data_IF_392585836462
#
_entry.id   IF_392585836462
#
_cell.length_a   1.000
_cell.length_b   1.000
_cell.length_c   1.000
_cell.angle_alpha   90.00
_cell.angle_beta   90.00
_cell.angle_gamma   90.00
#
_symmetry.space_group_name_H-M   'P 1'
#
loop_
_entity.id
_entity.type
_entity.pdbx_description
1 polymer ?
#
# COMPACT_ATOMS: atom_id res chain seq x y z
N UNK A 1 4.80 -14.81 -32.65
CA UNK A 1 5.02 -13.43 -32.05
C UNK A 1 6.33 -13.07 -31.20
N UNK A 2 7.11 -11.94 -31.64
CA UNK A 2 8.45 -11.93 -31.26
C UNK A 2 8.44 -12.01 -29.75
N UNK A 3 9.75 -12.18 -28.80
CA UNK A 3 10.06 -12.00 -27.92
C UNK A 3 9.65 -10.90 -27.32
N UNK A 4 9.37 -9.94 -27.73
CA UNK A 4 9.60 -8.39 -27.35
C UNK A 4 7.69 -8.44 -27.15
N UNK A 5 7.18 -8.96 -27.96
CA UNK A 5 5.22 -8.65 -27.83
C UNK A 5 5.25 -9.35 -26.27
N UNK A 6 5.88 -10.38 -26.12
CA UNK A 6 5.77 -11.11 -24.95
C UNK A 6 5.64 -11.02 -23.69
N UNK A 7 6.78 -9.99 -23.63
CA UNK A 7 7.65 -9.28 -22.68
C UNK A 7 6.50 -8.44 -21.89
N UNK A 8 6.76 -7.49 -22.90
CA UNK A 8 4.98 -6.42 -22.72
C UNK A 8 3.59 -6.89 -22.41
N UNK A 9 3.24 -8.03 -22.85
CA UNK A 9 1.83 -8.38 -22.12
C UNK A 9 2.27 -9.03 -21.38
N UNK A 10 3.43 -9.96 -20.32
CA UNK A 10 3.38 -10.24 -19.12
C UNK A 10 3.46 -8.80 -18.53
N UNK A 11 4.66 -7.84 -18.98
CA UNK A 11 4.34 -7.06 -17.84
C UNK A 11 3.28 -5.88 -17.53
N UNK A 12 2.14 -5.87 -18.62
CA UNK A 12 0.89 -5.62 -18.61
C UNK A 12 0.13 -6.42 -17.72
N UNK A 13 -0.02 -7.65 -17.66
CA UNK A 13 -1.27 -8.51 -16.96
C UNK A 13 -0.56 -8.68 -15.78
N UNK A 14 1.35 -8.18 -15.37
CA UNK A 14 1.41 -8.30 -13.88
C UNK A 14 1.16 -6.66 -13.38
N UNK A 15 1.02 -5.90 -14.17
CA UNK A 15 0.97 -4.56 -13.59
C UNK A 15 -0.83 -4.64 -13.40
N UNK A 16 -1.56 -5.28 -13.76
CA UNK A 16 -2.79 -5.42 -13.75
C UNK A 16 -3.72 -5.87 -12.50
N UNK A 17 -3.09 -7.43 -12.53
CA UNK A 17 -2.97 -8.20 -11.43
C UNK A 17 -2.81 -7.18 -10.01
N UNK A 18 -1.82 -6.94 -10.18
CA UNK A 18 -0.87 -6.19 -9.14
C UNK A 18 -2.12 -4.86 -8.43
N UNK A 19 -2.50 -3.99 -9.68
CA UNK A 19 -3.64 -2.64 -9.16
C UNK A 19 -4.86 -3.68 -8.63
N UNK A 20 -5.45 -4.68 -9.23
CA UNK A 20 -6.54 -5.29 -8.84
C UNK A 20 -5.97 -6.00 -7.14
N UNK A 21 -5.30 -6.37 -7.00
CA UNK A 21 -4.95 -6.61 -5.55
C UNK A 21 -4.83 -5.72 -4.44
N UNK A 22 -4.08 -4.65 -4.83
CA UNK A 22 -4.41 -3.40 -3.73
C UNK A 22 -5.08 -2.58 -3.67
N UNK A 23 -6.32 -2.82 -4.39
CA UNK A 23 -7.19 -2.25 -4.53
C UNK A 23 -8.19 -3.49 -3.34
N UNK A 24 -8.20 -4.36 -4.06
CA UNK A 24 -9.21 -5.10 -3.13
C UNK A 24 -7.98 -5.38 -1.34
N UNK A 25 -7.06 -5.54 -1.08
CA UNK A 25 -6.49 -5.57 0.07
C UNK A 25 -6.92 -4.04 0.99
N UNK A 26 -6.78 -3.18 0.35
CA UNK A 26 -7.35 -1.88 0.87
C UNK A 26 -8.64 -1.72 1.24
N UNK A 27 -9.54 -2.33 0.34
CA UNK A 27 -10.80 -2.34 0.98
C UNK A 27 -11.15 -3.15 2.22
N UNK A 28 -10.53 -4.93 1.71
CA UNK A 28 -10.44 -5.42 2.79
C UNK A 28 -9.83 -5.19 4.65
N UNK A 29 -8.84 -4.08 4.31
CA UNK A 29 -8.09 -3.21 5.25
C UNK A 29 -9.27 -2.62 6.05
N UNK A 30 -10.25 -1.81 4.99
CA UNK A 30 -10.84 -0.58 5.18
C UNK A 30 -11.76 -1.35 5.94
N UNK A 31 -13.12 -2.30 5.57
CA UNK A 31 -14.08 -2.82 6.16
C UNK A 31 -13.61 -3.70 7.58
N UNK A 32 -12.47 -4.11 7.37
CA UNK A 32 -11.92 -4.34 8.63
C UNK A 32 -11.77 -3.65 9.86
N UNK A 33 -11.35 -2.31 9.57
CA UNK A 33 -11.28 -1.26 10.26
C UNK A 33 -12.57 -0.85 10.67
N UNK A 34 -13.30 -0.83 9.86
CA UNK A 34 -15.17 -0.55 10.23
C UNK A 34 -15.66 -1.24 10.76
N UNK A 35 -15.54 -2.71 10.79
CA UNK A 35 -15.78 -3.59 11.55
C UNK A 35 -15.72 -3.32 13.01
N UNK A 36 -14.15 -3.44 13.21
CA UNK A 36 -13.56 -3.84 14.56
C UNK A 36 -13.99 -1.95 14.99
N UNK A 37 -14.25 -1.32 14.52
CA UNK A 37 -14.98 0.28 15.42
C UNK A 37 -15.92 0.50 15.40
N UNK A 38 -16.97 -0.73 14.71
CA UNK A 38 -17.94 -0.96 15.23
C UNK A 38 -17.88 -1.86 16.52
N UNK A 39 -17.34 -2.54 16.92
CA UNK A 39 -17.03 -3.74 17.78
C UNK A 39 -16.53 -3.97 18.74
N UNK A 40 -15.00 -2.61 19.15
CA UNK A 40 -14.60 -2.58 19.91
C UNK A 40 -15.23 -1.73 21.34
N UNK A 41 -15.31 -1.98 22.66
CA UNK A 41 -16.12 -1.16 23.65
C UNK A 41 -14.69 -0.24 23.57
N UNK A 42 -15.05 1.12 23.65
CA UNK A 42 -14.10 2.35 24.00
C UNK A 42 -14.48 2.45 25.32
N UNK A 43 -13.12 2.28 26.14
CA UNK A 43 -13.03 2.91 27.61
C UNK A 43 -12.09 4.10 27.72
N UNK A 44 -11.92 4.27 29.02
CA UNK A 44 -10.98 5.57 29.28
C UNK A 44 -9.36 5.35 28.80
N UNK A 45 -8.88 6.21 28.18
CA UNK A 45 -7.60 5.95 28.10
C UNK A 45 -6.53 5.47 28.96
N UNK A 46 -5.64 4.30 29.24
CA UNK A 46 -5.14 4.33 29.55
C UNK A 46 -4.59 2.78 29.99
N UNK A 47 -3.57 2.37 30.49
CA UNK A 47 -2.62 0.88 30.46
C UNK A 47 -3.44 -0.19 30.69
N UNK A 48 -5.21 -0.21 29.64
CA UNK A 48 -5.70 -1.16 29.92
C UNK A 48 -6.09 -2.63 28.61
N UNK A 49 -6.69 -2.58 28.93
CA UNK A 49 -7.36 -4.09 27.66
C UNK A 49 -7.83 -2.90 26.35
N UNK A 50 -8.75 -2.14 26.71
CA UNK A 50 -9.03 -1.02 25.22
C UNK A 50 -8.64 -0.71 24.81
N UNK A 51 -7.26 -0.25 25.61
CA UNK A 51 -6.64 0.75 24.71
C UNK A 51 -5.48 0.40 23.48
N UNK A 52 -5.31 -1.13 24.19
CA UNK A 52 -4.50 -2.44 22.83
C UNK A 52 -5.41 -2.17 21.88
N UNK A 53 -6.61 -2.57 22.16
CA UNK A 53 -7.77 -2.77 20.76
C UNK A 53 -7.45 -1.00 20.16
N UNK A 54 -7.70 -0.01 20.79
CA UNK A 54 -7.48 0.88 20.19
C UNK A 54 -6.38 1.61 19.74
N UNK A 55 -4.96 1.10 20.25
CA UNK A 55 -3.91 1.09 19.34
C UNK A 55 -3.68 0.02 18.09
N UNK A 56 -4.15 -1.01 18.13
CA UNK A 56 -4.63 -2.16 17.00
C UNK A 56 -5.27 -1.72 15.95
N UNK A 57 -6.53 -1.04 16.48
CA UNK A 57 -7.37 -0.03 15.58
C UNK A 57 -6.70 1.14 14.84
N UNK A 58 -5.58 1.88 15.41
CA UNK A 58 -5.20 2.84 14.71
C UNK A 58 -4.00 2.20 13.82
N UNK A 59 -3.04 1.18 13.91
CA UNK A 59 -2.39 0.58 13.27
C UNK A 59 -2.63 0.05 12.25
N UNK A 60 -4.16 -0.43 12.20
CA UNK A 60 -4.37 -1.27 10.86
C UNK A 60 -5.27 0.10 9.84
N UNK A 61 -5.85 1.29 10.54
CA UNK A 61 -6.17 2.39 9.89
C UNK A 61 -4.70 2.76 9.53
N UNK A 62 -3.66 3.07 10.01
CA UNK A 62 -2.91 3.58 9.28
C UNK A 62 -2.16 3.03 7.96
N UNK A 63 -2.50 1.30 8.07
CA UNK A 63 -1.93 0.32 7.07
C UNK A 63 -2.82 0.43 5.67
N UNK A 64 -4.19 1.10 6.55
CA UNK A 64 -5.04 1.47 5.44
C UNK A 64 -4.77 2.98 4.67
N UNK A 65 -4.14 3.57 5.27
CA UNK A 65 -3.65 5.06 4.71
C UNK A 65 -2.48 4.92 3.74
N UNK A 66 -1.71 3.96 4.35
CA UNK A 66 0.16 3.91 3.49
C UNK A 66 -0.58 3.19 2.27
N UNK A 67 -1.15 1.90 2.31
CA UNK A 67 -2.29 1.43 0.90
C UNK A 67 -2.64 2.57 0.01
N UNK A 68 -3.40 3.51 0.56
CA UNK A 68 -3.85 4.96 -0.28
C UNK A 68 -2.47 5.45 -1.04
N UNK A 69 -1.35 5.55 -0.06
CA UNK A 69 -0.26 6.14 -0.65
C UNK A 69 0.58 5.53 -1.44
N UNK A 70 0.53 4.02 -1.78
CA UNK A 70 0.97 2.93 -2.32
C UNK A 70 0.12 3.52 -3.76
N UNK A 71 -0.81 3.56 -3.61
CA UNK A 71 -1.27 3.58 -5.18
C UNK A 71 -1.00 5.10 -5.62
N UNK A 72 -1.13 5.61 -5.05
CA UNK A 72 -1.04 7.36 -5.43
C UNK A 72 0.39 7.22 -5.83
N UNK A 73 1.74 6.62 -5.26
CA UNK A 73 3.02 6.43 -6.09
C UNK A 73 3.23 5.62 -7.00
N UNK A 74 2.12 4.54 -7.14
CA UNK A 74 2.17 3.66 -8.32
C UNK A 74 1.47 4.50 -9.66
N UNK A 75 0.72 5.57 -9.68
CA UNK A 75 0.13 5.33 -10.41
C UNK A 75 0.86 7.24 -10.80
N UNK A 76 1.69 7.64 -10.10
CA UNK A 76 2.74 8.50 -10.41
C UNK A 76 4.20 8.10 -11.21
N UNK A 77 4.56 7.18 -11.05
CA UNK A 77 5.63 5.87 -11.47
C UNK A 77 5.22 5.93 -12.99
N UNK A 78 3.59 5.51 -12.91
CA UNK A 78 3.13 5.13 -14.82
C UNK A 78 3.06 6.45 -15.64
N UNK A 79 2.70 7.84 -14.59
CA UNK A 79 2.81 9.13 -14.96
C UNK A 79 4.02 9.27 -16.00
N UNK A 80 4.97 9.53 -14.81
CA UNK A 80 6.62 9.46 -15.27
C UNK A 80 7.16 8.58 -16.57
N UNK A 81 6.78 7.35 -16.19
CA UNK A 81 7.33 6.33 -17.34
C UNK A 81 6.43 6.85 -18.73
N UNK A 82 5.24 6.82 -18.59
CA UNK A 82 4.12 7.74 -19.86
C UNK A 82 5.27 8.75 -19.99
N UNK A 83 5.58 9.95 -19.59
CA UNK A 83 6.23 10.77 -20.20
C UNK A 83 7.80 10.84 -20.56
N UNK A 84 8.80 10.08 -20.02
CA UNK A 84 9.58 9.47 -20.55
C UNK A 84 9.49 8.81 -21.72
N UNK A 85 8.48 7.93 -21.98
CA UNK A 85 8.46 7.26 -23.06
C UNK A 85 8.15 8.21 -24.36
N UNK A 86 7.52 9.55 -24.10
CA UNK A 86 6.59 10.82 -24.45
C UNK A 86 7.99 11.31 -25.13
N UNK A 87 9.05 11.92 -24.30
CA UNK A 87 10.02 12.24 -24.44
C UNK A 87 10.81 11.25 -25.69
N UNK A 88 11.25 9.83 -25.40
CA UNK A 88 12.07 9.66 -26.39
C UNK A 88 11.45 9.07 -27.76
N UNK A 89 9.90 9.39 -27.58
CA UNK A 89 9.48 9.19 -29.20
C UNK A 89 9.68 10.78 -29.98
N UNK A 90 9.48 11.78 -29.01
CA UNK A 90 9.62 13.41 -29.70
C UNK A 90 11.25 13.69 -29.84
N UNK A 91 12.13 12.55 -29.84
CA UNK A 91 14.20 12.85 -29.62
C UNK A 91 14.48 13.79 -28.97
N UNK A 92 13.60 13.95 -27.92
CA UNK A 92 14.28 15.32 -26.80
C UNK A 92 15.09 14.48 -25.57
N UNK A 93 16.46 14.15 -25.69
CA UNK A 93 17.09 13.77 -24.91
C UNK A 93 17.55 14.28 -23.43
N UNK A 94 17.38 15.75 -23.22
CA UNK A 94 17.33 16.67 -22.42
C UNK A 94 16.45 16.51 -21.63
N UNK A 95 14.76 16.29 -22.06
CA UNK A 95 13.67 15.73 -21.30
C UNK A 95 13.95 14.71 -20.95
N UNK A 96 14.13 13.61 -21.58
CA UNK A 96 14.44 12.01 -21.56
C UNK A 96 15.24 11.78 -19.71
N UNK A 97 16.45 13.29 -19.85
CA UNK A 97 17.33 12.72 -18.44
C UNK A 97 17.08 13.44 -17.43
N UNK A 98 16.08 14.35 -17.26
CA UNK A 98 15.43 15.06 -16.32
C UNK A 98 14.26 14.04 -15.43
N UNK A 99 13.34 13.19 -16.82
CA UNK A 99 12.35 12.08 -15.86
C UNK A 99 13.11 10.69 -14.99
N UNK A 100 14.38 10.59 -15.97
CA UNK A 100 14.76 9.27 -15.40
C UNK A 100 15.28 9.14 -13.61
N UNK A 101 15.71 10.58 -12.60
CA UNK A 101 15.86 10.58 -11.25
C UNK A 101 14.39 10.07 -10.74
N UNK A 102 13.79 11.03 -11.38
CA UNK A 102 12.04 11.23 -10.90
C UNK A 102 11.58 9.91 -11.08
N UNK A 103 11.67 9.27 -12.52
CA UNK A 103 11.17 7.64 -11.96
C UNK A 103 11.89 6.82 -11.05
N UNK A 104 13.17 6.94 -10.83
CA UNK A 104 14.62 6.10 -9.93
C UNK A 104 13.77 6.33 -8.17
N UNK A 105 13.22 7.53 -7.97
CA UNK A 105 12.88 7.98 -6.66
C UNK A 105 11.15 7.42 -6.46
N UNK A 106 10.34 7.63 -7.42
CA UNK A 106 9.20 7.28 -7.27
C UNK A 106 9.09 5.63 -7.28
N UNK A 107 9.92 4.99 -8.54
CA UNK A 107 10.10 3.72 -8.13
C UNK A 107 10.40 2.84 -6.46
N UNK A 108 11.38 3.69 -5.69
CA UNK A 108 12.02 3.11 -4.66
C UNK A 108 11.18 3.28 -3.23
N UNK A 109 10.02 5.10 -3.09
CA UNK A 109 9.02 5.34 -2.77
C UNK A 109 7.91 4.05 -2.39
N UNK A 110 7.72 3.47 -4.12
CA UNK A 110 6.54 2.18 -4.20
C UNK A 110 6.79 1.35 -3.08
N UNK A 111 8.40 0.51 -3.20
CA UNK A 111 8.53 -0.60 -2.79
C UNK A 111 8.86 -0.14 -0.98
N UNK A 112 9.08 1.21 -0.59
CA UNK A 112 9.10 1.41 0.96
C UNK A 112 7.31 1.59 1.27
N UNK A 113 6.75 2.26 0.11
CA UNK A 113 5.09 2.30 1.01
C UNK A 113 4.68 0.44 0.66
N UNK A 114 4.72 -0.25 0.35
CA UNK A 114 5.09 -1.70 -0.29
C UNK A 114 4.71 -2.57 1.44
N UNK A 115 6.31 -2.15 1.74
CA UNK A 115 6.67 -3.00 3.10
C UNK A 115 6.18 -2.41 4.34
N UNK A 116 6.27 -0.88 4.19
CA UNK A 116 5.38 -0.82 5.40
C UNK A 116 4.11 -0.99 5.72
N UNK A 117 3.56 -1.18 4.34
CA UNK A 117 1.97 -1.23 4.35
C UNK A 117 1.96 -2.41 4.91
N UNK A 118 2.51 -3.71 4.82
CA UNK A 118 2.34 -4.73 4.75
C UNK A 118 2.99 -4.97 6.47
N UNK A 119 4.02 -4.48 6.94
CA UNK A 119 4.48 -4.40 8.37
C UNK A 119 3.46 -3.90 9.25
N UNK A 120 3.06 -2.65 9.07
CA UNK A 120 2.05 -1.94 9.48
C UNK A 120 0.65 -3.06 10.13
N UNK A 121 0.36 -3.38 8.61
CA UNK A 121 -0.79 -4.42 8.96
C UNK A 121 -0.50 -5.97 9.32
N UNK A 122 0.22 -6.21 9.28
CA UNK A 122 0.81 -7.53 10.37
C UNK A 122 0.81 -6.97 11.58
N UNK A 123 1.69 -6.14 12.08
CA UNK A 123 1.50 -5.43 13.59
C UNK A 123 -0.08 -4.98 14.10
N UNK A 124 -0.89 -4.72 13.28
CA UNK A 124 -1.74 -4.19 13.67
C UNK A 124 -3.12 -5.40 13.67
N UNK A 125 -2.92 -6.22 12.65
CA UNK A 125 -3.46 -7.65 13.29
C UNK A 125 -3.35 -8.60 14.28
N UNK A 126 -1.55 -8.78 14.29
CA UNK A 126 -1.05 -9.63 15.64
C UNK A 126 -1.33 -9.34 16.74
N UNK A 127 -1.56 -7.47 17.23
CA UNK A 127 -1.46 -6.39 18.23
C UNK A 127 -3.35 -6.29 18.76
N UNK A 128 -4.38 -6.55 17.57
CA UNK A 128 -5.53 -7.30 17.79
C UNK A 128 -5.42 -8.89 18.28
N UNK A 129 -5.06 -9.83 17.88
CA UNK A 129 -4.80 -11.19 18.23
C UNK A 129 -4.68 -11.20 19.74
N UNK A 130 -3.79 -10.44 20.18
CA UNK A 130 -3.26 -11.00 21.27
C UNK A 130 -3.83 -9.78 22.55
N UNK A 131 -4.72 -8.80 22.02
CA UNK A 131 -5.79 -7.90 22.98
C UNK A 131 -6.40 -9.10 22.80
N UNK A 132 -7.38 -10.15 22.18
CA UNK A 132 -8.13 -10.20 22.30
C UNK A 132 -7.76 -11.98 22.79
N UNK A 133 -6.90 -12.08 23.03
CA UNK A 133 -6.22 -13.60 23.85
C UNK A 133 -6.23 -13.15 25.48
N UNK A 134 -5.59 -11.87 25.34
CA UNK A 134 -5.56 -11.52 26.73
C UNK A 134 -6.55 -11.42 27.47
N UNK A 135 -8.07 -10.37 26.20
CA UNK A 135 -9.04 -10.49 26.79
C UNK A 135 -9.98 -11.61 27.69
N UNK A 136 -9.55 -12.77 26.71
CA UNK A 136 -10.37 -14.27 27.36
C UNK A 136 -9.42 -14.86 28.53
N UNK A 137 -8.23 -14.38 28.65
CA UNK A 137 -7.71 -15.40 29.58
C UNK A 137 -7.14 -14.61 31.10
N UNK A 138 -6.96 -13.51 30.96
CA UNK A 138 -6.90 -12.70 31.70
C UNK A 138 -8.15 -11.78 32.85
#
# INVERSE_FOLDING_TARGET
>A
MGTDQRSVLLHQSHNEEMGQFDRFVLGATLAGCAYLGQTIPYGHLGWNIPTMFLCSLLTLGLSAYLGFKRIETVLRARRANSDFLHAQETNNPAKAAIVIPELRHVARLTEIFYQLRNMTLLLGFTGYIAARVLTTYA
#
